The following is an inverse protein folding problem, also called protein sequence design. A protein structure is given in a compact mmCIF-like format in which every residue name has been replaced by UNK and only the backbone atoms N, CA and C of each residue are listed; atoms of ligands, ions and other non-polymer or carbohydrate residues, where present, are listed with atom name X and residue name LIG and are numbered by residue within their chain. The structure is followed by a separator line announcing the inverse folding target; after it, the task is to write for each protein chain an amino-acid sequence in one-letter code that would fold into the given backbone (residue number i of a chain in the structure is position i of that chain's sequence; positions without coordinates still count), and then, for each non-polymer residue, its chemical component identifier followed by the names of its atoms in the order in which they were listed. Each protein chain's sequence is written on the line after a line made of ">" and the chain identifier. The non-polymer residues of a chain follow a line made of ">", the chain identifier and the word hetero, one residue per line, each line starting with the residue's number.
data_IF_734754890111
#
_entry.id   IF_734754890111
#
_cell.length_a   1.000
_cell.length_b   1.000
_cell.length_c   1.000
_cell.angle_alpha   90.00
_cell.angle_beta   90.00
_cell.angle_gamma   90.00
#
_symmetry.space_group_name_H-M   'P 1'
#
loop_
_entity.id
_entity.type
_entity.pdbx_description
1 polymer ?
#
# COMPACT_ATOMS: atom_id res chain seq x y z
N UNK A 1 -16.66 -20.16 -12.47
CA UNK A 1 -15.67 -19.03 -13.61
C UNK A 1 -14.75 -18.96 -13.59
N UNK A 2 -14.40 -19.92 -15.06
CA UNK A 2 -13.07 -20.78 -15.54
C UNK A 2 -11.69 -19.72 -15.81
N UNK A 3 -10.91 -20.19 -14.39
CA UNK A 3 -9.91 -19.46 -14.31
C UNK A 3 -9.11 -19.69 -15.33
N UNK A 4 -8.62 -19.26 -16.41
CA UNK A 4 -8.00 -19.00 -17.33
C UNK A 4 -6.66 -18.55 -17.21
N UNK A 5 -6.19 -19.03 -16.27
CA UNK A 5 -4.50 -18.25 -16.02
C UNK A 5 -3.85 -18.73 -17.16
N UNK A 6 -2.99 -17.98 -17.86
CA UNK A 6 -2.22 -18.25 -18.80
C UNK A 6 -0.87 -18.90 -17.99
N UNK A 7 -0.89 -19.99 -18.24
CA UNK A 7 0.14 -21.21 -17.52
C UNK A 7 1.59 -20.10 -17.33
N UNK A 8 1.77 -19.50 -18.11
CA UNK A 8 3.32 -18.74 -18.66
C UNK A 8 3.73 -17.74 -17.33
N UNK A 9 2.50 -17.33 -16.61
CA UNK A 9 2.60 -16.30 -15.78
C UNK A 9 3.11 -16.92 -14.42
N UNK A 10 3.77 -16.10 -13.79
CA UNK A 10 4.65 -16.57 -12.08
C UNK A 10 3.05 -16.15 -11.42
N UNK A 11 3.07 -16.47 -10.06
CA UNK A 11 2.05 -16.44 -9.27
C UNK A 11 1.89 -14.64 -8.66
N UNK A 12 2.92 -13.62 -8.93
CA UNK A 12 2.94 -12.28 -8.28
C UNK A 12 2.28 -11.77 -9.62
N UNK A 13 2.53 -11.64 -10.97
CA UNK A 13 2.10 -11.43 -12.22
C UNK A 13 0.46 -11.67 -12.16
N UNK A 14 0.09 -13.03 -11.89
CA UNK A 14 -1.47 -13.65 -11.87
C UNK A 14 -1.66 -12.85 -10.33
N UNK A 15 -1.40 -12.30 -9.75
CA UNK A 15 -2.26 -11.72 -8.69
C UNK A 15 -2.39 -10.15 -8.97
N UNK A 16 -1.30 -9.53 -9.64
CA UNK A 16 -1.43 -8.52 -10.31
C UNK A 16 -2.56 -8.22 -11.12
N UNK A 17 -2.64 -9.27 -12.51
CA UNK A 17 -3.63 -8.81 -13.31
C UNK A 17 -4.84 -9.23 -13.18
N UNK A 18 -5.25 -9.85 -12.05
CA UNK A 18 -6.41 -10.52 -11.29
C UNK A 18 -6.68 -9.23 -10.52
N UNK A 19 -6.19 -8.81 -9.49
CA UNK A 19 -6.32 -7.66 -8.96
C UNK A 19 -6.31 -5.68 -9.62
N UNK A 20 -5.59 -5.77 -10.64
CA UNK A 20 -5.79 -5.09 -11.46
C UNK A 20 -7.06 -4.79 -12.53
N UNK A 21 -7.86 -5.71 -12.48
CA UNK A 21 -8.96 -6.24 -13.35
C UNK A 21 -10.14 -5.75 -12.51
N UNK A 22 -10.45 -5.67 -10.67
CA UNK A 22 -11.63 -5.39 -10.04
C UNK A 22 -11.04 -3.95 -9.51
N UNK A 23 -12.40 -3.33 -9.26
CA UNK A 23 -12.68 -1.78 -9.26
C UNK A 23 -12.78 -1.82 -7.36
N UNK A 24 -12.63 -3.05 -6.96
CA UNK A 24 -12.33 -3.00 -5.61
C UNK A 24 -11.14 -3.11 -4.93
N UNK A 25 -10.70 -3.15 -5.60
CA UNK A 25 -8.62 -3.05 -5.55
C UNK A 25 -8.29 -1.92 -5.41
N UNK A 26 -7.33 -1.11 -4.49
CA UNK A 26 -6.96 0.13 -4.29
C UNK A 26 -5.06 -0.64 -3.99
N UNK A 27 -4.29 0.36 -5.13
CA UNK A 27 -3.28 0.25 -4.88
C UNK A 27 -2.38 1.45 -4.69
N UNK A 28 -1.60 1.60 -3.65
CA UNK A 28 -0.08 2.69 -3.56
C UNK A 28 1.07 2.46 -3.97
N UNK A 29 2.18 3.37 -4.12
CA UNK A 29 3.65 3.26 -4.08
C UNK A 29 3.87 4.42 -4.17
N UNK A 30 5.12 4.56 -3.67
CA UNK A 30 6.06 5.83 -2.89
C UNK A 30 7.21 5.70 -1.96
N UNK A 31 7.62 6.78 -1.60
CA UNK A 31 8.32 6.52 -0.09
C UNK A 31 7.72 7.08 1.00
N UNK A 32 8.11 6.58 2.45
CA UNK A 32 7.64 7.41 3.42
C UNK A 32 7.08 8.38 3.59
N UNK A 33 6.18 8.95 3.41
CA UNK A 33 5.44 10.66 3.64
C UNK A 33 5.23 10.82 1.48
N UNK A 34 5.39 10.49 0.55
CA UNK A 34 5.31 10.47 -0.38
C UNK A 34 4.78 9.33 -1.12
N UNK A 35 3.55 9.65 -0.79
CA UNK A 35 2.75 8.26 -1.47
C UNK A 35 1.72 8.61 -2.36
N UNK A 36 1.66 7.67 -4.04
CA UNK A 36 0.56 7.63 -4.51
C UNK A 36 -0.24 7.05 -4.52
N UNK A 37 -1.70 6.97 -4.40
CA UNK A 37 -2.46 6.17 -4.18
C UNK A 37 -4.03 5.96 -5.88
N UNK A 38 -3.79 4.93 -6.05
CA UNK A 38 -5.03 4.88 -7.58
C UNK A 38 -5.90 4.01 -6.81
N UNK A 39 -6.95 4.75 -6.98
CA UNK A 39 -8.41 3.86 -6.69
C UNK A 39 -9.53 4.12 -7.68
N UNK A 40 -9.92 2.90 -7.93
CA UNK A 40 -11.12 3.26 -9.19
C UNK A 40 -12.31 4.07 -8.58
N UNK A 41 -13.38 4.25 -9.34
CA UNK A 41 -14.72 4.70 -8.90
C UNK A 41 -15.45 3.75 -9.59
N UNK A 42 -16.33 3.34 -8.38
CA UNK A 42 -17.00 2.15 -9.50
C UNK A 42 -18.13 3.05 -10.84
N UNK A 43 -17.93 1.87 -11.84
CA UNK A 43 -18.48 2.39 -13.40
C UNK A 43 -17.38 3.34 -14.05
N UNK A 44 -16.23 3.87 -13.33
CA UNK A 44 -15.52 4.66 -14.19
C UNK A 44 -14.39 3.59 -15.72
N UNK A 45 -14.79 4.93 -16.76
CA UNK A 45 -13.89 4.27 -17.83
C UNK A 45 -12.65 3.67 -17.02
N UNK A 46 -12.54 2.56 -17.92
CA UNK A 46 -11.08 1.77 -17.82
C UNK A 46 -10.34 1.49 -18.77
N UNK A 47 -9.25 1.77 -19.34
CA UNK A 47 -8.40 0.99 -20.39
C UNK A 47 -7.21 0.02 -20.09
N UNK A 48 -7.56 -1.21 -19.95
CA UNK A 48 -6.06 -1.88 -19.69
C UNK A 48 -5.51 -2.55 -20.71
N UNK A 49 -4.68 -2.41 -20.50
CA UNK A 49 -3.19 -3.00 -20.86
C UNK A 49 -2.32 -4.51 -20.41
N UNK A 50 -1.23 -4.99 -21.01
CA UNK A 50 -0.47 -5.84 -20.14
C UNK A 50 0.00 -5.02 -19.18
N UNK A 51 -0.13 -5.64 -17.61
CA UNK A 51 -0.15 -5.12 -16.66
C UNK A 51 -0.18 -3.67 -16.31
N UNK A 52 -1.46 -3.14 -16.44
CA UNK A 52 -1.67 -1.98 -16.34
C UNK A 52 -3.45 -1.40 -16.48
N UNK A 53 -3.34 -0.77 -16.11
CA UNK A 53 -4.96 -0.53 -15.91
C UNK A 53 -4.90 1.62 -16.15
N UNK A 54 -5.58 2.50 -17.48
CA UNK A 54 -5.59 3.80 -16.91
C UNK A 54 -6.80 4.14 -17.10
N UNK A 55 -7.14 5.50 -16.38
CA UNK A 55 -8.46 5.80 -15.89
C UNK A 55 -8.28 7.31 -16.33
N UNK A 56 -9.50 8.33 -16.16
CA UNK A 56 -9.41 9.73 -16.57
C UNK A 56 -8.39 10.53 -15.28
N UNK A 57 -8.36 9.63 -14.85
CA UNK A 57 -7.63 10.76 -13.32
C UNK A 57 -6.52 9.68 -13.11
N UNK A 58 -5.69 8.88 -13.81
CA UNK A 58 -4.70 8.26 -13.73
C UNK A 58 -4.34 6.97 -14.26
N UNK A 59 -2.79 6.54 -14.18
CA UNK A 59 -3.03 4.61 -14.29
C UNK A 59 -2.01 4.26 -13.48
N UNK A 60 -2.05 3.20 -13.69
CA UNK A 60 -1.00 2.29 -13.04
C UNK A 60 -0.74 1.27 -13.85
N UNK A 61 0.89 1.19 -14.32
CA UNK A 61 1.62 0.19 -14.83
C UNK A 61 2.47 -0.71 -14.07
N UNK A 62 2.08 -1.82 -13.55
CA UNK A 62 2.91 -2.88 -12.80
C UNK A 62 4.44 -3.29 -13.74
N UNK A 63 5.68 -2.78 -12.94
CA UNK A 63 6.45 -3.42 -13.84
C UNK A 63 7.56 -4.44 -12.31
N UNK A 64 7.54 -5.72 -12.24
CA UNK A 64 8.05 -6.24 -11.66
C UNK A 64 9.58 -7.11 -11.98
N UNK A 65 10.50 -7.21 -11.40
CA UNK A 65 11.45 -8.13 -11.38
C UNK A 65 10.45 -10.08 -11.20
N UNK A 66 11.68 -10.80 -11.91
CA UNK A 66 10.77 -12.25 -12.01
C UNK A 66 11.09 -12.75 -10.55
N UNK A 67 11.82 -12.26 -10.01
CA UNK A 67 12.15 -12.67 -8.09
C UNK A 67 11.46 -12.17 -7.31
N UNK A 68 10.59 -11.08 -7.61
CA UNK A 68 9.62 -10.03 -6.71
C UNK A 68 8.81 -11.52 -6.01
N UNK A 69 8.40 -10.74 -5.14
CA UNK A 69 7.87 -11.57 -4.09
C UNK A 69 6.56 -11.11 -3.65
N UNK A 70 5.37 -11.96 -3.48
CA UNK A 70 3.94 -11.07 -2.83
C UNK A 70 3.63 -11.47 -1.49
N UNK A 71 3.75 -10.51 -0.28
CA UNK A 71 3.55 -10.73 1.11
C UNK A 71 2.61 -10.59 1.74
N UNK A 72 0.95 -10.62 2.02
CA UNK A 72 -0.16 -10.53 2.44
C UNK A 72 0.10 -10.67 3.73
N UNK A 73 -0.66 -9.67 4.51
CA UNK A 73 -0.16 -8.74 5.80
C UNK A 73 -1.79 -8.10 6.44
N UNK A 74 -1.75 -8.25 7.63
CA UNK A 74 -2.82 -7.73 8.35
C UNK A 74 -2.21 -6.19 9.39
N UNK A 75 -2.89 -5.20 9.76
CA UNK A 75 -1.77 -4.42 10.99
C UNK A 75 -3.25 -3.95 11.85
N UNK A 76 -3.19 -3.64 13.06
CA UNK A 76 -3.90 -3.18 13.56
C UNK A 76 -4.44 -1.42 12.94
N UNK A 77 -5.46 -0.72 13.17
CA UNK A 77 -5.69 0.67 13.14
C UNK A 77 -5.10 1.27 14.14
N UNK A 78 -4.60 2.44 14.53
CA UNK A 78 -4.17 3.17 15.11
C UNK A 78 -5.66 4.35 15.69
N UNK A 79 -5.83 4.50 14.80
CA UNK A 79 -7.37 5.16 14.34
C UNK A 79 -8.74 4.56 15.50
N UNK A 80 -8.95 3.30 15.35
CA UNK A 80 -10.04 2.89 15.99
C UNK A 80 -9.56 1.44 16.47
N UNK A 81 -9.97 0.94 17.63
CA UNK A 81 -9.99 0.01 18.19
C UNK A 81 -9.90 -1.69 17.72
N UNK A 82 -11.38 -1.36 17.05
CA UNK A 82 -11.92 -2.53 16.03
C UNK A 82 -11.71 -2.21 14.60
N UNK A 83 -11.01 -1.29 13.72
CA UNK A 83 -10.50 -1.65 12.93
C UNK A 83 -9.01 -2.23 12.41
N UNK A 84 -8.76 -2.53 11.15
CA UNK A 84 -7.45 -2.84 10.82
C UNK A 84 -7.34 -2.36 9.41
N UNK A 85 -5.89 -2.34 8.93
CA UNK A 85 -4.94 -2.53 7.87
C UNK A 85 -4.98 -3.93 7.07
N UNK A 86 -5.56 -4.38 6.16
CA UNK A 86 -5.31 -5.50 5.00
C UNK A 86 -4.41 -4.96 3.69
N UNK A 87 -3.54 -5.73 3.71
CA UNK A 87 -2.50 -5.50 1.85
C UNK A 87 -1.98 -6.61 1.87
N UNK A 88 -1.36 -6.46 0.63
CA UNK A 88 -0.75 -7.28 -0.09
C UNK A 88 0.81 -6.44 -0.57
N UNK A 89 2.14 -6.52 0.01
CA UNK A 89 2.82 -6.07 -0.36
C UNK A 89 3.85 -6.40 -1.48
N UNK A 90 4.12 -6.10 -2.46
CA UNK A 90 5.16 -6.86 -3.69
C UNK A 90 6.26 -5.95 -3.53
N UNK A 91 7.31 -7.14 -3.08
CA UNK A 91 9.03 -6.78 -2.84
C UNK A 91 9.64 -7.62 -3.58
N UNK A 92 10.76 -6.47 -3.55
CA UNK A 92 11.87 -7.23 -4.42
C UNK A 92 13.18 -7.00 -3.77
N UNK A 93 14.28 -7.58 -3.50
CA UNK A 93 15.83 -7.56 -3.31
C UNK A 93 16.01 -6.34 -3.19
N UNK A 94 16.73 -5.80 -2.68
CA UNK A 94 16.99 -4.61 -1.77
C UNK A 94 18.09 -4.11 -3.20
N UNK A 95 18.63 -4.96 -3.77
CA UNK A 95 19.35 -4.24 -4.85
C UNK A 95 18.37 -3.81 -6.58
N UNK A 96 17.89 -4.52 -6.51
CA UNK A 96 16.28 -4.40 -7.56
C UNK A 96 15.64 -3.05 -7.19
N UNK A 97 15.60 -2.97 -5.62
CA UNK A 97 14.75 -1.87 -5.39
C UNK A 97 15.27 -0.43 -5.84
N UNK A 98 16.37 -0.40 -5.70
CA UNK A 98 17.54 0.92 -6.11
C UNK A 98 16.47 1.93 -6.91
N UNK A 99 16.29 3.12 -6.59
CA UNK A 99 15.95 4.20 -7.21
C UNK A 99 16.97 4.98 -7.29
N UNK A 100 17.24 6.31 -8.40
CA UNK A 100 17.95 7.45 -8.40
C UNK A 100 18.29 7.56 -6.92
N UNK A 101 18.49 7.61 -6.21
CA UNK A 101 18.22 8.44 -4.62
C UNK A 101 18.69 9.48 -4.93
N UNK A 102 18.19 10.81 -5.85
CA UNK A 102 18.80 11.81 -6.02
C UNK A 102 18.26 12.48 -4.56
N UNK A 103 18.81 13.61 -3.63
CA UNK A 103 18.62 14.21 -2.84
C UNK A 103 18.07 16.15 -3.54
N UNK A 104 17.96 16.02 -4.46
CA UNK A 104 17.51 17.34 -4.95
C UNK A 104 16.38 17.05 -6.38
N UNK A 105 15.74 18.64 -6.55
CA UNK A 105 14.72 18.41 -7.24
C UNK A 105 15.56 18.37 -8.90
N UNK A 106 15.42 17.55 -9.71
CA UNK A 106 16.14 17.66 -10.62
C UNK A 106 14.76 17.20 -11.99
N UNK A 107 15.52 17.41 -13.35
CA UNK A 107 14.32 17.96 -14.26
C UNK A 107 14.61 16.68 -15.19
N UNK A 108 14.58 15.49 -15.59
CA UNK A 108 14.27 14.50 -16.18
C UNK A 108 14.12 14.91 -17.88
N UNK A 109 13.06 15.64 -18.12
CA UNK A 109 12.94 16.07 -19.38
C UNK A 109 11.15 15.21 -20.08
N UNK A 110 11.26 15.11 -20.86
CA UNK A 110 9.84 14.93 -21.18
C UNK A 110 9.50 13.56 -21.26
N UNK A 111 8.84 13.38 -20.18
CA UNK A 111 8.13 11.72 -20.16
C UNK A 111 7.42 11.36 -21.14
N UNK A 112 8.52 10.44 -21.85
CA UNK A 112 8.19 9.70 -23.11
C UNK A 112 7.35 8.32 -22.51
N UNK A 113 7.50 7.81 -22.10
CA UNK A 113 6.71 6.85 -21.13
C UNK A 113 5.40 7.06 -20.50
N UNK A 114 4.56 8.20 -20.65
CA UNK A 114 3.33 8.04 -20.16
C UNK A 114 2.36 7.24 -20.33
N UNK A 115 1.42 7.29 -19.07
CA UNK A 115 0.71 6.16 -19.61
C UNK A 115 -0.34 6.66 -20.84
N UNK A 116 -0.92 7.71 -20.64
CA UNK A 116 -1.72 8.74 -21.48
C UNK A 116 -1.42 9.61 -22.35
N UNK A 117 -1.21 9.03 -24.05
CA UNK A 117 -0.96 10.09 -24.70
C UNK A 117 -0.97 11.30 -25.02
N UNK A 118 -2.04 11.75 -23.91
CA UNK A 118 -1.51 13.29 -24.32
C UNK A 118 -0.84 13.72 -23.32
N UNK A 119 -0.32 12.96 -22.35
CA UNK A 119 0.89 13.48 -21.21
C UNK A 119 2.43 12.95 -21.72
N UNK A 120 2.53 12.65 -23.25
CA UNK A 120 3.85 11.89 -23.05
C UNK A 120 4.98 13.24 -23.79
N UNK A 121 4.49 14.44 -23.70
CA UNK A 121 5.22 15.27 -24.39
C UNK A 121 4.95 16.74 -22.71
N UNK A 122 5.10 16.00 -21.38
CA UNK A 122 4.84 16.55 -19.97
C UNK A 122 6.51 16.87 -19.76
N UNK A 123 6.84 17.47 -19.09
CA UNK A 123 8.32 17.75 -18.70
C UNK A 123 8.21 16.53 -17.37
N UNK A 124 9.00 16.11 -17.02
CA UNK A 124 8.77 15.23 -15.72
C UNK A 124 9.95 15.87 -14.76
N UNK A 125 10.23 15.51 -13.44
CA UNK A 125 10.72 16.15 -12.29
C UNK A 125 10.61 15.19 -10.97
N UNK A 126 11.71 14.72 -11.21
CA UNK A 126 12.30 13.90 -9.77
C UNK A 126 12.11 14.59 -8.71
N UNK A 127 11.52 14.50 -7.58
CA UNK A 127 11.40 15.49 -6.21
C UNK A 127 12.70 15.59 -5.77
N UNK A 128 13.36 14.42 -5.60
CA UNK A 128 14.36 14.39 -4.92
C UNK A 128 14.42 14.02 -3.33
N UNK A 129 13.39 13.17 -3.14
CA UNK A 129 13.33 12.96 -1.60
C UNK A 129 13.54 12.05 -0.79
N UNK A 130 14.88 11.63 -2.03
CA UNK A 130 16.77 10.65 -1.12
C UNK A 130 15.94 8.79 -0.83
N UNK A 131 14.82 8.54 -1.49
CA UNK A 131 14.02 7.55 -0.69
C UNK A 131 15.08 6.03 -1.45
N UNK A 132 15.34 5.27 -1.00
CA UNK A 132 16.12 4.41 -1.83
C UNK A 132 15.22 3.44 -2.88
N UNK A 133 14.09 3.23 -2.54
CA UNK A 133 13.10 2.23 -3.29
C UNK A 133 12.00 2.55 -3.96
N UNK A 134 12.16 4.10 -4.33
CA UNK A 134 11.13 4.89 -5.21
C UNK A 134 11.86 6.15 -5.24
N UNK A 135 11.23 6.29 -6.89
CA UNK A 135 11.74 7.90 -7.17
C UNK A 135 9.79 8.42 -7.47
N UNK A 136 10.01 9.84 -6.55
CA UNK A 136 8.25 10.24 -6.87
C UNK A 136 9.00 11.36 -7.33
N UNK A 137 8.13 11.39 -8.54
CA UNK A 137 7.73 12.17 -9.63
C UNK A 137 7.00 13.03 -10.10
N UNK A 138 6.65 14.08 -10.66
CA UNK A 138 5.67 15.02 -11.13
C UNK A 138 6.01 15.24 -12.65
N UNK A 139 5.09 14.97 -12.98
CA UNK A 139 4.57 15.58 -14.76
C UNK A 139 3.84 16.60 -14.86
N UNK A 140 4.55 17.64 -15.47
CA UNK A 140 3.46 18.86 -15.87
C UNK A 140 3.94 19.28 -17.04
N UNK A 141 2.50 19.61 -18.39
CA UNK A 141 3.12 20.73 -19.13
C UNK A 141 2.72 22.21 -18.85
N UNK A 142 1.99 22.30 -17.34
CA UNK A 142 1.77 23.76 -17.10
C UNK A 142 2.25 24.83 -16.80
N UNK A 143 2.88 26.12 -17.84
CA UNK A 143 4.15 27.00 -18.35
C UNK A 143 4.35 27.41 -16.65
N UNK A 144 3.25 27.72 -15.63
CA UNK A 144 3.20 28.06 -14.24
C UNK A 144 3.60 27.38 -13.19
N UNK A 145 3.13 25.60 -13.44
CA UNK A 145 4.11 24.53 -12.17
C UNK A 145 5.17 24.38 -12.85
N UNK A 146 5.80 24.65 -14.50
CA UNK A 146 6.89 24.03 -14.76
C UNK A 146 8.21 25.29 -14.62
N UNK A 147 7.96 26.43 -14.55
CA UNK A 147 8.16 27.46 -13.74
C UNK A 147 8.76 27.36 -12.35
N UNK A 148 8.32 27.52 -11.89
CA UNK A 148 8.19 26.62 -9.96
C UNK A 148 9.08 25.55 -9.75
N UNK A 149 8.93 24.31 -10.91
CA UNK A 149 9.52 23.61 -10.98
C UNK A 149 11.29 23.58 -11.22
N UNK A 150 11.24 24.35 -12.52
CA UNK A 150 12.77 24.84 -12.64
C UNK A 150 13.48 25.51 -12.36
N UNK A 151 13.10 26.55 -11.18
CA UNK A 151 13.52 27.25 -10.03
C UNK A 151 13.70 26.61 -9.52
N UNK A 152 13.13 25.00 -8.79
CA UNK A 152 13.11 23.86 -7.62
C UNK A 152 14.85 23.20 -8.19
N UNK A 153 14.96 23.44 -8.97
CA UNK A 153 16.20 22.66 -10.15
C UNK A 153 17.35 22.29 -8.68
N UNK A 154 17.69 21.61 -8.31
CA UNK A 154 19.39 21.99 -7.21
C UNK A 154 19.28 21.85 -5.95
N UNK A 155 17.57 22.17 -5.64
CA UNK A 155 17.29 22.52 -4.41
C UNK A 155 16.81 21.22 -3.69
N UNK A 156 16.57 21.44 -2.17
CA UNK A 156 15.68 20.60 -1.47
C UNK A 156 14.45 21.06 -1.26
N UNK A 157 13.42 19.74 -1.98
CA UNK A 157 11.90 19.71 -2.56
C UNK A 157 11.29 20.19 -1.15
N UNK A 158 12.11 19.51 0.17
CA UNK A 158 10.95 19.82 1.70
C UNK A 158 11.16 21.15 2.21
N UNK A 159 12.31 21.40 2.01
CA UNK A 159 13.06 23.01 2.61
C UNK A 159 12.39 24.17 1.71
N UNK A 160 12.54 23.96 0.86
CA UNK A 160 12.21 25.09 -0.23
C UNK A 160 10.75 25.59 0.53
N UNK A 161 9.48 24.64 0.57
CA UNK A 161 8.52 24.72 0.53
C UNK A 161 7.74 24.61 -0.52
N UNK A 162 8.60 24.01 -1.66
CA UNK A 162 8.14 23.62 -2.60
C UNK A 162 6.71 22.57 -2.71
N UNK A 163 6.81 21.74 -2.13
CA UNK A 163 6.00 20.51 -1.65
C UNK A 163 4.23 21.15 -1.60
N UNK A 164 4.44 22.12 -1.40
CA UNK A 164 2.99 22.72 -0.45
C UNK A 164 2.66 24.00 -2.20
N UNK A 165 3.40 24.42 -3.16
CA UNK A 165 3.07 24.95 -4.36
C UNK A 165 2.71 24.00 -5.66
N UNK A 166 3.37 22.61 -5.46
CA UNK A 166 3.20 21.81 -6.44
C UNK A 166 1.85 21.25 -7.33
N UNK A 167 2.06 21.85 -7.97
CA UNK A 167 0.44 21.28 -9.12
C UNK A 167 1.22 20.57 -10.52
N UNK A 168 0.51 18.96 -11.14
CA UNK A 168 0.79 18.78 -11.88
C UNK A 168 0.44 16.91 -11.66
N UNK A 169 0.76 16.41 -12.69
CA UNK A 169 0.47 14.56 -12.17
C UNK A 169 1.58 14.21 -11.29
N UNK A 170 1.30 13.48 -10.02
CA UNK A 170 2.16 13.02 -9.95
C UNK A 170 2.72 11.24 -10.38
N UNK A 171 3.94 11.26 -10.25
CA UNK A 171 4.35 9.84 -10.96
C UNK A 171 5.08 8.57 -9.63
N UNK A 172 4.73 7.51 -9.14
CA UNK A 172 5.64 6.82 -8.40
C UNK A 172 5.99 5.14 -8.79
N UNK A 173 6.57 4.49 -7.91
CA UNK A 173 6.84 3.01 -8.21
C UNK A 173 6.56 1.74 -9.09
N UNK A 174 6.61 1.08 -9.96
CA UNK A 174 6.22 0.39 -10.90
C UNK A 174 4.84 1.34 -11.13
N UNK A 175 5.48 2.36 -11.87
CA UNK A 175 4.75 3.35 -13.14
C UNK A 175 3.44 3.59 -12.72
N UNK A 176 3.20 4.04 -11.34
CA UNK A 176 2.02 4.41 -10.94
C UNK A 176 1.92 5.93 -11.22
N UNK A 177 1.05 6.75 -12.06
CA UNK A 177 0.39 8.10 -12.28
C UNK A 177 -0.74 8.55 -11.74
N UNK A 178 -1.25 9.57 -11.40
CA UNK A 178 -2.01 9.89 -10.43
C UNK A 178 -2.09 11.77 -11.16
N UNK A 179 -3.14 11.68 -11.37
CA UNK A 179 -3.99 13.15 -11.88
C UNK A 179 -4.71 13.09 -11.01
N UNK A 180 -4.68 14.58 -9.97
CA UNK A 180 -5.95 15.30 -9.04
C UNK A 180 -6.59 15.76 -9.88
N UNK A 181 -7.58 15.84 -9.75
CA UNK A 181 -9.15 16.38 -10.08
C UNK A 181 -8.34 18.23 -9.74
N UNK A 182 -8.94 18.80 -10.05
CA UNK A 182 -8.67 20.49 -10.59
C UNK A 182 -7.11 20.86 -10.37
N UNK A 183 -6.11 20.35 -10.75
CA UNK A 183 -4.42 20.48 -10.99
C UNK A 183 -3.55 20.27 -9.91
N UNK A 184 -4.22 19.44 -9.17
CA UNK A 184 -2.87 19.12 -7.41
C UNK A 184 -1.81 17.51 -8.20
N UNK A 185 -0.99 17.45 -7.78
CA UNK A 185 -0.09 16.16 -7.66
C UNK A 185 -0.85 14.66 -7.26
N UNK A 186 -1.88 14.74 -7.07
CA UNK A 186 -2.35 13.76 -6.63
C UNK A 186 -1.50 12.58 -5.81
N UNK A 187 -0.41 13.49 -4.87
CA UNK A 187 0.66 12.45 -4.56
C UNK A 187 0.11 13.12 -2.99
N UNK A 188 -0.30 12.00 -1.87
CA UNK A 188 -0.10 12.28 -0.28
C UNK A 188 1.40 12.55 0.43
N UNK A 189 1.32 14.22 0.06
CA UNK A 189 2.62 14.26 0.60
C UNK A 189 2.27 14.87 2.58
N UNK A 190 2.95 14.00 3.31
CA UNK A 190 3.52 14.71 4.26
C UNK A 190 5.21 14.84 4.63
N UNK A 191 5.34 15.81 4.35
CA UNK A 191 6.60 16.19 4.33
C UNK A 191 7.84 15.84 5.94
N UNK A 192 6.95 16.19 6.94
CA UNK A 192 7.36 15.72 8.66
C UNK A 192 8.16 14.50 8.34
N UNK A 193 7.44 13.11 7.49
CA UNK A 193 7.79 12.02 7.28
C UNK A 193 8.69 11.59 6.04
N UNK A 194 8.61 12.55 5.15
CA UNK A 194 9.81 12.45 3.91
C UNK A 194 11.10 12.83 4.92
N UNK A 195 11.40 13.32 5.80
CA UNK A 195 12.28 13.79 6.38
C UNK A 195 13.09 13.06 7.29
N UNK A 196 12.32 11.61 8.32
CA UNK A 196 12.56 10.62 8.70
C UNK A 196 12.22 9.34 8.13
N UNK A 197 12.97 8.60 8.08
CA UNK A 197 12.50 7.49 7.34
C UNK A 197 12.70 6.47 9.24
N UNK A 198 11.42 6.34 9.28
CA UNK A 198 11.54 5.55 10.28
C UNK A 198 12.12 4.40 10.48
N UNK A 199 12.73 4.00 9.40
CA UNK A 199 13.52 2.40 9.50
C UNK A 199 12.26 1.25 8.96
N UNK A 200 12.67 0.33 8.97
CA UNK A 200 11.49 -0.81 8.76
C UNK A 200 10.83 -1.13 10.17
N UNK A 201 9.35 -1.19 9.47
CA UNK A 201 8.12 -1.43 11.04
C UNK A 201 8.43 -2.69 11.18
N UNK A 202 8.86 -3.06 11.94
CA UNK A 202 9.28 -4.48 12.48
C UNK A 202 8.06 -5.35 12.97
N UNK A 203 6.90 -4.70 12.74
CA UNK A 203 5.64 -5.80 12.54
C UNK A 203 5.25 -6.12 11.41
N UNK A 204 5.50 -5.17 10.18
CA UNK A 204 5.52 -5.75 8.83
C UNK A 204 6.39 -6.84 8.44
N UNK A 205 5.67 -8.26 7.79
CA UNK A 205 6.41 -9.43 7.31
C UNK A 205 7.22 -9.72 6.60
N UNK A 206 8.05 -7.96 5.91
CA UNK A 206 8.76 -8.42 4.71
C UNK A 206 10.44 -9.18 5.33
N UNK A 207 11.09 -9.32 4.77
CA UNK A 207 11.93 -10.45 5.10
C UNK A 207 12.91 -9.62 4.71
N UNK A 208 14.57 -9.62 5.71
CA UNK A 208 15.52 -8.94 5.62
C UNK A 208 16.41 -8.89 4.11
N UNK A 209 16.59 -8.03 3.64
CA UNK A 209 17.21 -7.77 1.86
C UNK A 209 16.05 -7.59 0.63
N UNK A 210 14.60 -7.63 1.53
CA UNK A 210 13.88 -7.01 0.49
C UNK A 210 13.35 -5.99 0.61
N UNK A 211 12.60 -5.16 0.18
CA UNK A 211 12.21 -3.97 0.00
C UNK A 211 10.94 -3.72 -0.47
N UNK A 212 9.53 -3.13 0.01
CA UNK A 212 8.60 -3.22 -0.68
C UNK A 212 8.31 -2.06 -1.46
N UNK A 213 8.02 -2.17 -2.68
CA UNK A 213 8.01 -1.43 -3.94
C UNK A 213 6.95 -0.48 -4.24
N UNK A 214 5.46 -1.80 -3.63
CA UNK A 214 4.33 -1.65 -4.26
C UNK A 214 3.19 -2.09 -3.20
N UNK A 215 2.40 -1.84 -3.11
CA UNK A 215 1.14 -2.44 -2.04
C UNK A 215 -0.23 -2.30 -3.12
N UNK A 216 -1.05 -3.26 -2.85
CA UNK A 216 -2.20 -3.75 -3.15
C UNK A 216 -3.18 -3.62 -2.03
N UNK A 217 -4.04 -3.09 -1.85
CA UNK A 217 -5.59 -3.21 -1.32
C UNK A 217 -6.71 -3.56 -1.38
N UNK A 218 -6.80 -5.32 -0.98
CA UNK A 218 -8.12 -5.70 -1.58
C UNK A 218 -9.12 -5.02 -1.06
N UNK A 219 -10.22 -5.19 -1.45
CA UNK A 219 -11.93 -4.78 -0.69
C UNK A 219 -11.12 -5.09 0.98
N UNK A 220 -11.63 -4.44 1.71
CA UNK A 220 -11.68 -4.57 3.20
C UNK A 220 -13.26 -5.18 3.76
N UNK A 221 -13.40 -6.24 4.49
CA UNK A 221 -14.83 -6.34 4.69
C UNK A 221 -15.19 -5.50 5.28
N UNK A 222 -15.01 -4.78 6.42
CA UNK A 222 -15.59 -3.47 7.44
C UNK A 222 -15.35 -2.43 6.59
N UNK A 223 -14.42 -1.63 5.72
CA UNK A 223 -14.46 -0.39 5.59
C UNK A 223 -14.34 -0.30 4.19
N UNK A 224 -14.77 0.59 3.45
CA UNK A 224 -14.29 1.32 1.94
C UNK A 224 -12.88 1.62 2.11
N UNK A 225 -12.55 1.74 0.75
CA UNK A 225 -11.04 2.10 -0.01
C UNK A 225 -10.71 3.68 0.80
N UNK A 226 -11.85 4.55 1.11
CA UNK A 226 -11.36 5.59 2.05
C UNK A 226 -11.66 5.55 3.43
N UNK A 227 -11.54 4.40 3.79
CA UNK A 227 -11.72 4.13 5.32
C UNK A 227 -13.02 4.65 5.72
N UNK A 228 -14.26 4.59 5.27
CA UNK A 228 -15.28 4.93 5.54
C UNK A 228 -15.91 3.59 5.91
N UNK A 229 -16.88 3.22 7.15
CA UNK A 229 -16.94 2.00 7.58
C UNK A 229 -18.51 1.36 6.39
N UNK A 230 -18.30 0.08 6.71
CA UNK A 230 -19.37 -0.45 6.13
C UNK A 230 -20.08 -1.67 6.65
N UNK A 231 -21.06 -2.58 6.30
CA UNK A 231 -21.45 -3.65 7.54
C UNK A 231 -20.42 -4.34 6.95
N UNK A 232 -20.00 -5.54 7.88
CA UNK A 232 -19.32 -6.76 7.66
C UNK A 232 -19.64 -7.64 6.59
N UNK A 233 -18.66 -7.95 5.53
CA UNK A 233 -18.63 -8.63 4.27
C UNK A 233 -17.56 -9.91 4.68
N UNK A 234 -18.36 -10.86 4.78
CA UNK A 234 -18.03 -12.21 4.49
C UNK A 234 -17.16 -12.76 3.49
N UNK A 235 -17.78 -12.23 2.42
CA UNK A 235 -16.92 -12.98 1.15
C UNK A 235 -15.75 -11.76 0.44
N UNK A 236 -15.49 -10.40 1.24
CA UNK A 236 -14.24 -9.69 1.50
C UNK A 236 -13.56 -10.37 2.51
N UNK A 237 -13.74 -10.74 3.40
CA UNK A 237 -13.02 -11.37 4.37
C UNK A 237 -12.75 -12.61 3.77
N UNK A 238 -13.15 -13.76 3.68
CA UNK A 238 -12.77 -15.03 3.23
C UNK A 238 -11.61 -14.64 1.62
N UNK A 239 -12.11 -13.78 0.84
CA UNK A 239 -11.09 -13.35 0.13
C UNK A 239 -9.77 -13.09 0.65
N UNK A 240 -9.46 -12.48 1.24
CA UNK A 240 -8.48 -11.86 1.72
C UNK A 240 -7.69 -12.55 2.81
N UNK A 241 -8.94 -13.79 3.41
CA UNK A 241 -7.65 -14.69 4.17
C UNK A 241 -7.37 -16.25 3.22
N UNK A 242 -8.34 -15.83 1.55
CA UNK A 242 -6.90 -16.80 0.85
C UNK A 242 -5.70 -16.56 0.52
N UNK A 243 -5.81 -14.95 0.17
CA UNK A 243 -4.61 -14.29 0.32
C UNK A 243 -3.54 -14.10 1.09
N UNK A 244 -3.99 -14.62 2.18
CA UNK A 244 -3.30 -14.55 3.73
C UNK A 244 -2.93 -16.51 3.42
N UNK A 245 -3.35 -17.27 3.52
CA UNK A 245 -3.26 -18.19 3.06
C UNK A 245 -1.75 -18.61 1.73
N UNK A 246 -1.78 -18.14 1.16
CA UNK A 246 -0.79 -18.05 0.01
C UNK A 246 0.00 -17.25 0.25
N UNK A 247 -0.14 -16.26 0.43
CA UNK A 247 0.96 -15.56 0.23
C UNK A 247 1.39 -14.73 1.77
N UNK A 248 0.59 -14.92 2.82
CA UNK A 248 1.18 -14.34 4.05
C UNK A 248 2.16 -15.30 4.40
N UNK A 249 2.43 -14.84 6.16
CA UNK A 249 3.80 -15.72 6.61
C UNK A 249 3.06 -16.77 7.42
N UNK A 250 3.44 -17.93 7.19
CA UNK A 250 3.06 -19.47 7.79
C UNK A 250 3.01 -19.31 9.76
N UNK A 251 4.16 -18.63 9.53
CA UNK A 251 4.17 -18.89 11.57
C UNK A 251 3.07 -17.99 11.95
N UNK A 252 3.00 -16.58 11.24
CA UNK A 252 1.20 -15.62 11.80
C UNK A 252 0.05 -16.92 11.63
N UNK A 253 -0.29 -17.38 10.78
CA UNK A 253 -1.06 -18.29 10.23
C UNK A 253 -1.45 -19.42 11.46
N UNK A 254 -0.34 -19.56 12.14
CA UNK A 254 -0.58 -20.86 13.35
C UNK A 254 -1.09 -19.34 14.20
N UNK A 255 -0.72 -18.97 14.73
CA UNK A 255 -0.85 -17.81 15.59
C UNK A 255 -2.30 -17.57 15.47
N UNK A 256 -2.76 -17.20 14.45
CA UNK A 256 -3.88 -17.11 14.24
C UNK A 256 -5.05 -17.88 14.20
N UNK A 257 -4.87 -19.04 14.08
CA UNK A 257 -5.40 -20.06 14.16
C UNK A 257 -5.65 -20.54 15.66
N UNK A 258 -4.30 -20.67 16.24
CA UNK A 258 -4.52 -21.05 18.12
C UNK A 258 -5.19 -19.98 18.82
N UNK A 259 -5.27 -18.45 18.35
CA UNK A 259 -5.99 -17.31 18.70
C UNK A 259 -7.59 -18.10 18.53
N UNK A 260 -8.16 -18.11 17.21
CA UNK A 260 -9.38 -18.20 17.15
C UNK A 260 -10.17 -19.64 17.87
N UNK A 261 -8.90 -20.63 17.60
CA UNK A 261 -9.24 -21.69 18.62
C UNK A 261 -9.79 -21.87 20.06
N UNK A 262 -8.64 -20.78 20.85
CA UNK A 262 -8.93 -20.30 22.32
C UNK A 262 -9.98 -19.33 22.62
N UNK A 263 -10.24 -18.60 21.35
CA UNK A 263 -11.56 -17.65 22.14
C UNK A 263 -12.49 -18.27 21.56
N UNK A 264 -12.88 -19.11 20.51
CA UNK A 264 -13.89 -20.14 20.27
C UNK A 264 -14.42 -21.07 21.22
N UNK A 265 -13.26 -21.91 21.92
CA UNK A 265 -13.73 -22.23 23.13
C UNK A 265 -13.80 -21.69 24.30
N UNK A 266 -13.66 -20.71 24.38
CA UNK A 266 -14.15 -19.81 25.53
C UNK A 266 -12.93 -19.95 26.76
N UNK A 267 -11.72 -20.27 26.03
CA UNK A 267 -9.98 -20.08 26.97
C UNK A 267 -10.19 -18.64 26.85
N UNK A 268 -9.41 -18.47 28.13
CA UNK A 268 -8.25 -17.26 28.36
C UNK A 268 -6.84 -16.92 27.43
N UNK A 269 -6.63 -16.04 27.92
CA UNK A 269 -5.18 -15.44 27.06
C UNK A 269 -3.92 -16.05 27.32
N UNK A 270 -4.16 -16.32 29.43
CA UNK A 270 -3.24 -17.17 29.83
C UNK A 270 -2.80 -18.75 29.20
N UNK A 271 -4.12 -19.42 28.53
CA UNK A 271 -4.02 -21.05 28.07
C UNK A 271 -3.26 -20.99 26.73
N UNK A 272 -2.92 -20.09 25.66
CA UNK A 272 -1.93 -19.95 24.92
C UNK A 272 -0.48 -19.60 24.79
N UNK A 273 0.32 -20.62 24.60
CA UNK A 273 1.89 -19.46 24.53
C UNK A 273 1.85 -18.89 22.96
N UNK A 274 1.53 -17.59 22.78
CA UNK A 274 1.90 -17.20 22.07
C UNK A 274 3.41 -15.97 21.74
N UNK A 275 3.95 -15.97 20.88
CA UNK A 275 5.38 -15.24 20.00
C UNK A 275 4.98 -13.57 20.52
N UNK A 276 5.92 -13.23 21.60
CA UNK A 276 5.71 -11.98 22.14
C UNK A 276 6.29 -10.67 20.79
N UNK A 277 6.63 -11.24 19.54
CA UNK A 277 7.37 -9.97 18.79
C UNK A 277 6.26 -9.13 17.82
N UNK A 278 6.59 -8.17 17.55
CA UNK A 278 5.83 -7.04 17.45
C UNK A 278 4.83 -7.72 16.23
N UNK A 279 5.05 -8.62 15.10
CA UNK A 279 4.16 -9.17 14.49
C UNK A 279 3.07 -10.02 14.67
N UNK A 280 3.44 -10.58 15.61
CA UNK A 280 2.64 -12.07 16.05
C UNK A 280 1.92 -10.84 17.01
N UNK A 281 2.28 -10.04 18.15
CA UNK A 281 1.17 -9.51 18.77
C UNK A 281 0.18 -8.59 17.91
N UNK A 282 0.95 -7.77 16.32
CA UNK A 282 -0.06 -7.43 15.41
C UNK A 282 -1.25 -8.37 14.82
N UNK A 283 -0.88 -9.26 14.79
CA UNK A 283 -1.94 -10.63 13.91
C UNK A 283 -3.11 -11.00 15.07
N UNK A 284 -2.10 -11.20 16.60
CA UNK A 284 -3.01 -11.21 17.43
C UNK A 284 -4.48 -10.38 17.71
N UNK A 285 -3.79 -8.94 17.55
CA UNK A 285 -4.91 -7.91 17.66
C UNK A 285 -5.74 -7.51 16.16
N UNK A 286 -5.07 -8.04 15.51
CA UNK A 286 -6.12 -8.02 14.50
C UNK A 286 -7.22 -9.29 14.20
N UNK A 287 -6.94 -10.21 14.74
CA UNK A 287 -7.64 -11.72 15.01
C UNK A 287 -8.62 -11.03 16.11
N UNK A 288 -8.64 -10.63 17.40
CA UNK A 288 -9.07 -9.81 18.14
C UNK A 288 -10.73 -9.23 17.44
N UNK A 289 -10.24 -8.40 16.87
CA UNK A 289 -10.97 -7.39 16.14
C UNK A 289 -11.54 -7.89 14.79
N UNK A 290 -11.41 -9.44 14.07
CA UNK A 290 -12.26 -9.78 13.11
C UNK A 290 -13.32 -10.62 13.98
N UNK A 291 -12.98 -11.68 15.14
CA UNK A 291 -14.00 -12.25 15.96
C UNK A 291 -15.12 -11.42 16.48
N UNK A 292 -14.60 -10.06 16.81
CA UNK A 292 -15.53 -9.43 17.97
C UNK A 292 -17.03 -8.94 16.28
N UNK A 293 -16.65 -8.85 14.95
CA UNK A 293 -17.35 -8.96 13.79
C UNK A 293 -18.10 -9.73 13.43
N UNK A 294 -17.38 -11.41 13.71
CA UNK A 294 -18.15 -12.57 13.13
C UNK A 294 -18.83 -13.18 13.97
N UNK A 295 -18.00 -13.44 15.59
CA UNK A 295 -19.06 -13.89 16.75
C UNK A 295 -19.49 -13.31 17.61
N UNK A 296 -19.16 -11.92 17.59
CA UNK A 296 -19.63 -10.63 18.76
C UNK A 296 -18.87 -10.58 19.41
N UNK A 297 -19.34 -9.68 20.90
CA UNK A 297 -18.30 -9.77 22.04
C UNK A 297 -18.18 -10.53 22.98
N UNK A 298 -17.87 -10.89 23.63
CA UNK A 298 -17.81 -11.84 24.90
C UNK A 298 -16.69 -11.40 25.64
N UNK A 299 -17.16 -11.71 27.19
CA UNK A 299 -16.19 -11.55 28.41
C UNK A 299 -14.89 -12.49 28.05
N UNK A 300 -15.00 -13.30 27.10
CA UNK A 300 -13.47 -14.19 26.73
C UNK A 300 -12.93 -12.98 25.54
N UNK A 301 -13.66 -12.69 24.77
CA UNK A 301 -12.83 -11.57 24.10
C UNK A 301 -12.17 -10.45 24.36
N UNK A 302 -12.95 -9.67 25.45
CA UNK A 302 -12.46 -8.92 26.24
C UNK A 302 -11.60 -9.31 26.83
N UNK A 303 -11.38 -9.97 27.87
CA UNK A 303 -9.69 -10.48 28.45
C UNK A 303 -8.72 -10.92 27.69
N UNK A 304 -9.23 -11.19 26.04
CA UNK A 304 -7.99 -11.34 25.14
C UNK A 304 -7.42 -9.68 25.04
N UNK A 305 -8.11 -8.70 25.01
CA UNK A 305 -7.84 -8.08 24.11
C UNK A 305 -7.78 -6.67 25.20
N UNK A 306 -8.16 -7.03 26.66
CA UNK A 306 -7.22 -6.72 27.51
C UNK A 306 -5.45 -7.09 28.32
N UNK A 307 -5.34 -8.13 27.67
CA UNK A 307 -4.35 -8.41 28.30
C UNK A 307 -3.06 -8.29 27.12
N UNK A 308 -3.61 -8.11 25.91
CA UNK A 308 -2.38 -7.37 24.77
C UNK A 308 -2.83 -5.86 24.57
N UNK A 309 -3.49 -5.05 25.63
CA UNK A 309 -3.11 -3.37 25.15
C UNK A 309 -3.39 -3.22 24.34
N UNK A 310 -3.38 -1.34 24.47
CA UNK A 310 -3.64 -1.10 23.17
C UNK A 310 -2.52 -1.28 22.20
N UNK A 311 -2.84 -1.46 20.81
CA UNK A 311 -1.79 -1.25 19.99
C UNK A 311 -1.34 -0.25 18.93
N UNK A 312 -1.31 0.65 19.11
CA UNK A 312 -1.27 1.77 18.73
C UNK A 312 -0.25 2.01 17.85
N UNK A 313 0.78 1.62 18.45
CA UNK A 313 2.70 1.40 17.78
C UNK A 313 2.77 0.07 16.74
N UNK A 314 1.50 -0.57 16.34
CA UNK A 314 1.71 -2.08 15.64
C UNK A 314 1.19 -1.24 14.27
N UNK A 315 1.02 -0.13 14.26
CA UNK A 315 -0.27 0.36 13.27
C UNK A 315 0.45 0.55 12.09
N UNK A 316 0.10 0.76 10.17
CA UNK A 316 0.72 0.55 9.13
C UNK A 316 1.09 1.90 9.48
N UNK A 317 2.39 2.34 8.99
CA UNK A 317 3.58 3.51 8.82
C UNK A 317 2.69 4.55 7.78
N UNK A 318 1.97 3.95 7.02
CA UNK A 318 1.33 4.44 6.05
C UNK A 318 -0.30 5.51 6.14
N UNK A 319 -1.24 4.64 7.78
CA UNK A 319 -2.17 5.09 8.27
C UNK A 319 -2.45 6.69 8.10
#
# INVERSE_FOLDING_TARGET
>A
MDRTTDPALGPVRVLVEEHLALETSSWSAGAPGATARLTRIPGETVQRGPNSVVTPRGGLRVVLPDDATAIAYETPSARDPLRWLHAVAFCVPDEAARGAGRRVVTELGPDTQALRPADLAGELFDLGLGAPAADVLVRTSDPAALAVLRAAVGRDAVTGGLLAQLTGDGVAAGRMEITAPGGGTGLRLRPALVRHDPGPAAHLPVPDGWTPVLRLHPAHPAAEADGRPVPFDPGRDDAFRALLAEHGDPVLGVVVADVVDAVRAMRGPETVDLPGDPASRAAVAVTLRRLAFLDGTSGTLAAWRGHYGPTVELADPDE
#
